data_IF_540820522019
#
_entry.id   IF_540820522019
#
_cell.length_a   1.000
_cell.length_b   1.000
_cell.length_c   1.000
_cell.angle_alpha   90.00
_cell.angle_beta   90.00
_cell.angle_gamma   90.00
#
_symmetry.space_group_name_H-M   'P 1'
#
loop_
_entity.id
_entity.type
_entity.pdbx_description
1 polymer ?
#
# COMPACT_ATOMS: atom_id res chain seq x y z
N UNK A 1 -15.72 8.65 -9.01
CA UNK A 1 -15.49 9.12 -10.64
C UNK A 1 -17.24 8.17 -11.05
N UNK A 2 -17.33 8.30 -12.53
CA UNK A 2 -18.46 8.38 -13.10
C UNK A 2 -18.54 6.13 -12.42
N UNK A 3 -19.83 6.14 -12.10
CA UNK A 3 -19.69 4.26 -12.08
C UNK A 3 -19.81 3.43 -13.45
N UNK A 4 -20.41 4.61 -14.15
CA UNK A 4 -20.62 3.62 -15.83
C UNK A 4 -19.47 3.86 -16.61
N UNK A 5 -17.97 4.20 -15.98
CA UNK A 5 -16.68 4.22 -16.66
C UNK A 5 -16.44 2.63 -17.30
N UNK A 6 -15.89 2.27 -18.56
CA UNK A 6 -16.07 1.34 -18.55
C UNK A 6 -14.99 0.22 -17.73
N UNK A 7 -13.67 0.94 -17.26
CA UNK A 7 -13.22 0.47 -16.34
C UNK A 7 -13.69 0.22 -15.33
N UNK A 8 -14.93 0.75 -14.44
CA UNK A 8 -15.32 0.59 -13.36
C UNK A 8 -16.10 -0.96 -13.59
N UNK A 9 -17.02 -0.57 -14.89
CA UNK A 9 -17.82 -1.85 -14.97
C UNK A 9 -17.41 -2.94 -15.49
N UNK A 10 -15.60 -3.36 -16.10
CA UNK A 10 -14.98 -4.07 -15.95
C UNK A 10 -14.49 -4.93 -15.15
N UNK A 11 -14.17 -3.48 -13.70
CA UNK A 11 -13.86 -4.39 -12.53
C UNK A 11 -15.21 -5.15 -11.56
N UNK A 12 -15.65 -4.73 -12.31
CA UNK A 12 -17.31 -5.71 -11.56
C UNK A 12 -17.18 -7.65 -11.87
N UNK A 13 -16.21 -7.47 -13.34
CA UNK A 13 -16.69 -8.83 -13.04
C UNK A 13 -15.05 -9.69 -12.89
N UNK A 14 -14.17 -9.06 -12.14
CA UNK A 14 -13.18 -9.46 -11.38
C UNK A 14 -13.53 -10.62 -10.05
N UNK A 15 -14.46 -10.72 -9.33
CA UNK A 15 -14.91 -11.61 -8.82
C UNK A 15 -14.78 -12.90 -9.32
N UNK A 16 -15.86 -12.90 -10.54
CA UNK A 16 -16.16 -14.28 -11.17
C UNK A 16 -14.94 -15.06 -11.93
N UNK A 17 -13.88 -14.43 -11.91
CA UNK A 17 -12.90 -14.47 -12.33
C UNK A 17 -11.71 -14.84 -11.03
N UNK A 18 -11.95 -14.53 -9.72
CA UNK A 18 -11.42 -14.90 -9.03
C UNK A 18 -9.66 -13.88 -9.15
N UNK A 19 -9.83 -13.01 -9.74
CA UNK A 19 -9.25 -11.77 -9.97
C UNK A 19 -9.23 -10.55 -8.39
N UNK A 20 -8.18 -9.65 -8.22
CA UNK A 20 -8.11 -8.60 -7.36
C UNK A 20 -7.28 -7.66 -8.50
N UNK A 21 -8.14 -6.40 -8.46
CA UNK A 21 -7.20 -5.64 -9.10
C UNK A 21 -6.83 -4.55 -7.82
N UNK A 22 -5.55 -4.21 -7.97
CA UNK A 22 -4.87 -2.76 -7.10
C UNK A 22 -5.01 -1.52 -8.15
N UNK A 23 -5.79 -0.68 -7.83
CA UNK A 23 -5.81 0.31 -8.29
C UNK A 23 -5.15 1.39 -7.53
N UNK A 24 -4.07 2.25 -8.85
CA UNK A 24 -3.81 3.76 -8.21
C UNK A 24 -4.89 4.44 -7.68
N UNK A 25 -4.70 5.00 -6.07
CA UNK A 25 -5.94 5.86 -6.02
C UNK A 25 -6.53 6.91 -7.18
N UNK A 26 -5.03 7.64 -7.34
CA UNK A 26 -4.74 8.79 -8.16
C UNK A 26 -3.75 9.95 -7.65
N UNK A 27 -3.43 10.85 -8.40
CA UNK A 27 -2.44 11.86 -7.72
C UNK A 27 -3.14 13.23 -8.05
N UNK A 28 -4.36 13.66 -7.52
CA UNK A 28 -4.87 14.54 -7.59
C UNK A 28 -5.51 15.26 -6.51
N UNK A 29 -4.44 14.82 -5.09
CA UNK A 29 -4.79 15.28 -3.79
C UNK A 29 -4.09 16.40 -3.81
N UNK A 30 -4.37 17.63 -2.63
CA UNK A 30 -4.77 16.61 -1.20
C UNK A 30 -5.82 16.56 -1.08
N UNK A 31 -6.98 17.22 -1.92
CA UNK A 31 -8.21 17.04 -1.60
C UNK A 31 -9.17 16.51 -1.56
N UNK A 32 -10.51 16.12 -0.42
CA UNK A 32 -11.10 15.34 -0.48
C UNK A 32 -12.00 15.32 -1.64
N UNK A 33 -12.18 13.99 -2.11
CA UNK A 33 -12.66 13.53 -3.47
C UNK A 33 -12.28 13.41 -4.46
N UNK A 34 -10.82 13.08 -4.73
CA UNK A 34 -10.05 13.16 -5.44
C UNK A 34 -9.69 11.37 -5.79
N UNK A 35 -10.28 10.60 -5.56
CA UNK A 35 -9.85 9.15 -5.86
C UNK A 35 -10.69 8.85 -6.88
N UNK A 36 -9.73 8.59 -8.05
CA UNK A 36 -10.24 8.39 -9.76
C UNK A 36 -10.60 6.98 -9.68
N UNK A 37 -10.95 6.67 -11.23
CA UNK A 37 -11.76 5.55 -11.20
C UNK A 37 -10.17 4.81 -11.41
N UNK A 38 -10.38 3.38 -11.42
CA UNK A 38 -11.65 2.18 -10.91
C UNK A 38 -10.98 2.58 -9.04
N UNK A 39 -9.91 2.87 -8.56
CA UNK A 39 -9.69 2.79 -6.88
C UNK A 39 -10.91 3.34 -6.43
N UNK A 40 -11.89 4.35 -6.60
CA UNK A 40 -13.52 4.70 -5.83
C UNK A 40 -14.54 3.50 -6.69
N UNK A 41 -14.45 2.31 -6.97
CA UNK A 41 -15.59 0.97 -7.25
C UNK A 41 -15.41 0.94 -5.48
N UNK A 42 -16.71 0.24 -5.32
CA UNK A 42 -17.05 -0.38 -3.65
C UNK A 42 -17.55 -1.75 -4.36
N UNK A 43 -15.94 -2.24 -4.58
CA UNK A 43 -15.85 -3.64 -4.50
C UNK A 43 -14.79 -3.79 -3.88
N UNK A 44 -14.71 -5.33 -2.98
CA UNK A 44 -13.68 -5.83 -2.18
C UNK A 44 -12.46 -6.13 -3.05
N UNK A 45 -12.80 -6.57 -4.42
CA UNK A 45 -12.09 -6.84 -5.41
C UNK A 45 -11.01 -5.75 -6.16
N UNK A 46 -11.20 -4.34 -5.71
CA UNK A 46 -10.82 -3.15 -5.95
C UNK A 46 -9.97 -2.64 -4.85
N UNK A 47 -8.92 -2.67 -4.49
CA UNK A 47 -7.78 -2.79 -3.40
C UNK A 47 -7.38 -1.44 -3.84
N UNK A 48 -7.46 0.21 -3.76
CA UNK A 48 -7.38 1.19 -4.14
C UNK A 48 -6.27 2.12 -2.82
N UNK A 49 -5.19 2.13 -3.82
CA UNK A 49 -3.91 2.30 -2.88
C UNK A 49 -3.07 3.48 -2.80
N UNK A 50 -2.83 3.97 -1.78
CA UNK A 50 -2.68 5.90 -2.01
C UNK A 50 -0.84 5.44 -2.07
N UNK A 51 -0.48 6.84 -1.85
CA UNK A 51 1.17 7.06 -2.02
C UNK A 51 1.44 7.67 -0.67
N UNK A 52 2.75 7.03 -0.15
CA UNK A 52 3.44 7.61 0.85
C UNK A 52 4.96 7.77 0.67
N UNK A 53 5.63 8.54 1.27
CA UNK A 53 7.36 8.61 1.46
C UNK A 53 7.77 7.64 2.08
N UNK A 54 8.84 7.25 2.18
CA UNK A 54 9.76 6.21 2.56
C UNK A 54 10.30 6.47 3.91
N UNK A 55 9.99 8.11 3.95
CA UNK A 55 11.03 8.64 4.98
C UNK A 55 10.44 10.28 5.44
N UNK A 56 9.32 10.70 6.31
CA UNK A 56 9.28 10.37 7.68
C UNK A 56 8.18 9.33 7.28
N UNK A 57 7.47 8.61 6.50
CA UNK A 57 6.01 7.27 6.41
C UNK A 57 4.94 8.35 6.31
N UNK A 58 5.03 9.81 5.67
CA UNK A 58 3.75 10.58 5.30
C UNK A 58 3.47 10.42 4.14
N UNK A 59 2.41 10.16 3.96
CA UNK A 59 1.33 10.61 2.74
C UNK A 59 1.86 11.72 1.62
N UNK A 60 1.93 11.28 0.74
CA UNK A 60 2.42 11.77 -0.67
C UNK A 60 1.59 13.28 -0.65
N UNK A 61 1.76 14.38 -0.90
CA UNK A 61 0.88 16.02 -1.12
C UNK A 61 -0.10 15.73 -2.15
N UNK A 62 0.06 15.26 -3.46
CA UNK A 62 -0.70 14.78 -4.39
C UNK A 62 -1.59 13.52 -4.30
N UNK A 63 -1.14 12.77 -3.16
CA UNK A 63 -1.81 11.03 -3.23
C UNK A 63 -3.54 11.25 -2.75
N UNK A 64 -4.20 10.82 -3.65
CA UNK A 64 -5.68 10.98 -3.35
C UNK A 64 -6.18 10.69 -2.43
N UNK A 65 -7.22 12.07 -1.97
CA UNK A 65 -8.11 11.46 -0.87
C UNK A 65 -9.71 11.05 -0.77
N UNK A 66 -10.19 10.11 0.06
CA UNK A 66 -11.73 10.25 0.11
C UNK A 66 -12.04 11.28 0.58
N UNK A 67 -13.15 11.07 0.93
CA UNK A 67 -14.45 10.23 0.85
C UNK A 67 -14.21 10.03 -1.25
N UNK A 68 -14.90 9.26 -1.46
CA UNK A 68 -15.49 8.79 -2.81
C UNK A 68 -16.67 9.90 -2.98
N UNK A 69 -16.84 9.97 -4.31
CA UNK A 69 -18.18 10.86 -4.58
C UNK A 69 -18.89 10.47 -4.21
N UNK A 70 -18.98 8.87 -3.76
CA UNK A 70 -20.16 7.72 -3.15
C UNK A 70 -20.27 7.87 -2.10
N UNK A 71 -19.34 8.66 -1.32
CA UNK A 71 -18.84 8.42 -0.01
C UNK A 71 -18.08 7.50 0.63
N UNK A 72 -17.54 6.64 0.18
CA UNK A 72 -16.69 5.65 0.51
C UNK A 72 -15.39 5.88 1.09
N UNK A 73 -14.36 5.15 2.64
CA UNK A 73 -13.60 5.41 2.55
C UNK A 73 -12.38 4.84 1.43
N UNK A 74 -11.74 5.80 0.94
CA UNK A 74 -10.62 5.49 -0.05
C UNK A 74 -9.43 6.22 0.01
N UNK A 75 -7.91 5.77 -0.04
CA UNK A 75 -8.04 4.79 -0.71
C UNK A 75 -7.97 3.73 0.45
N UNK A 76 -7.69 2.32 0.05
CA UNK A 76 -8.00 0.89 1.22
C UNK A 76 -6.46 0.83 1.58
N UNK A 77 -5.18 1.09 1.22
CA UNK A 77 -3.87 1.61 1.61
C UNK A 77 -3.16 2.28 1.53
N UNK A 78 -1.83 2.36 1.89
CA UNK A 78 -1.01 3.30 1.38
C UNK A 78 -0.03 2.39 1.28
N UNK A 79 1.07 3.34 0.32
CA UNK A 79 2.37 2.42 0.41
C UNK A 79 3.45 3.13 -0.55
N UNK A 80 4.98 2.73 -0.60
CA UNK A 80 5.78 3.95 -0.73
C UNK A 80 5.84 4.32 -2.94
N UNK A 81 5.55 5.29 -2.79
CA UNK A 81 5.38 5.66 -4.01
C UNK A 81 6.23 7.21 -4.27
N UNK A 82 7.08 7.99 -3.33
CA UNK A 82 7.68 8.99 -3.52
C UNK A 82 8.90 8.91 -3.57
N UNK A 83 9.38 9.35 -4.37
CA UNK A 83 10.93 9.36 -5.30
C UNK A 83 11.83 8.26 -5.11
N UNK A 84 10.85 7.05 -5.93
CA UNK A 84 11.45 5.91 -6.01
C UNK A 84 12.65 5.58 -7.34
N UNK A 85 13.40 5.56 -7.28
CA UNK A 85 14.67 4.49 -8.38
C UNK A 85 13.82 3.80 -8.95
N UNK A 86 13.35 3.82 -10.39
CA UNK A 86 12.79 3.27 -11.09
C UNK A 86 13.64 2.57 -12.71
N UNK A 87 13.29 1.76 -13.06
CA UNK A 87 13.81 1.24 -14.92
C UNK A 87 13.43 2.54 -15.15
N UNK A 88 13.75 2.95 -16.04
CA UNK A 88 14.14 4.31 -17.11
C UNK A 88 14.29 3.24 -19.03
N UNK A 89 12.84 3.89 -19.47
CA UNK A 89 13.03 3.39 -20.84
C UNK A 89 14.00 3.94 -21.76
N UNK A 90 14.84 4.40 -20.81
CA UNK A 90 16.27 4.97 -21.62
C UNK A 90 17.31 4.33 -22.77
N UNK A 91 17.46 3.70 -21.64
CA UNK A 91 18.50 2.55 -21.98
C UNK A 91 17.75 0.96 -20.76
N UNK A 92 18.31 -0.74 -21.09
CA UNK A 92 18.45 -1.44 -20.45
C UNK A 92 19.09 -1.14 -18.75
N UNK A 93 19.86 -0.21 -18.80
CA UNK A 93 21.11 -0.26 -17.48
C UNK A 93 20.14 1.04 -17.16
N UNK A 94 19.47 1.91 -17.68
CA UNK A 94 18.95 3.14 -16.84
C UNK A 94 17.90 3.10 -15.82
N UNK A 95 18.02 4.03 -14.95
CA UNK A 95 17.29 4.20 -13.89
C UNK A 95 16.73 5.81 -13.92
N UNK A 96 15.77 5.95 -13.35
CA UNK A 96 15.04 7.16 -13.06
C UNK A 96 14.67 7.63 -12.19
N UNK A 97 14.60 8.55 -11.33
CA UNK A 97 13.07 9.33 -9.87
C UNK A 97 12.06 9.66 -10.67
N UNK A 98 10.95 8.65 -9.91
CA UNK A 98 9.79 9.06 -10.12
C UNK A 98 8.70 8.65 -8.88
N UNK A 99 7.56 9.59 -8.86
CA UNK A 99 7.03 9.77 -7.76
C UNK A 99 5.44 9.17 -8.40
N UNK A 100 4.42 9.03 -7.62
CA UNK A 100 2.73 8.95 -7.87
C UNK A 100 2.82 7.64 -6.95
N UNK A 101 0.74 7.87 -7.16
CA UNK A 101 0.27 6.54 -6.61
C UNK A 101 0.34 5.34 -7.71
N UNK A 102 1.02 5.44 -8.87
CA UNK A 102 1.39 4.75 -10.28
C UNK A 102 2.42 3.52 -9.88
N UNK A 103 3.18 4.05 -8.83
CA UNK A 103 4.59 3.44 -8.13
C UNK A 103 4.19 2.54 -7.30
N UNK A 104 3.09 2.83 -5.96
CA UNK A 104 2.88 2.35 -4.98
C UNK A 104 2.09 1.47 -5.51
N UNK A 105 1.02 1.58 -6.29
CA UNK A 105 -0.18 0.40 -6.52
C UNK A 105 0.96 -1.05 -6.70
N UNK A 106 2.16 -0.87 -8.16
CA UNK A 106 2.38 -2.02 -7.97
C UNK A 106 3.56 -2.07 -6.90
N UNK A 107 4.23 -1.46 -6.59
CA UNK A 107 4.89 -2.40 -5.07
C UNK A 107 4.00 -2.96 -4.51
N UNK A 108 2.43 -2.40 -4.05
CA UNK A 108 1.82 -2.51 -3.33
C UNK A 108 1.47 -4.34 -3.65
N UNK A 109 0.83 -4.50 -4.85
CA UNK A 109 0.68 -5.84 -5.65
C UNK A 109 2.01 -6.82 -5.38
N UNK A 110 3.18 -6.14 -5.64
CA UNK A 110 4.19 -7.11 -5.53
C UNK A 110 4.21 -7.86 -4.01
N UNK A 111 4.26 -6.53 -3.24
CA UNK A 111 4.39 -7.51 -1.67
C UNK A 111 2.96 -8.92 -1.31
N UNK A 112 1.76 -8.41 -1.59
CA UNK A 112 0.73 -9.20 -1.70
C UNK A 112 0.87 -10.21 -2.66
N UNK A 113 1.58 -10.58 -3.51
CA UNK A 113 1.32 -11.64 -4.43
C UNK A 113 2.45 -12.28 -3.80
N UNK A 114 3.91 -11.78 -3.29
CA UNK A 114 4.73 -12.64 -2.76
C UNK A 114 3.82 -13.41 -1.51
N UNK A 115 3.01 -12.72 -0.40
CA UNK A 115 2.58 -12.98 0.42
C UNK A 115 1.66 -14.10 0.29
N UNK A 116 0.39 -14.41 -0.97
CA UNK A 116 -0.09 -15.32 -1.27
C UNK A 116 0.59 -16.85 -1.95
N UNK A 117 1.97 -16.44 -2.52
CA UNK A 117 2.90 -17.83 -2.79
C UNK A 117 3.47 -18.00 -1.68
N UNK A 118 3.79 -17.44 -0.66
CA UNK A 118 3.99 -18.09 0.87
C UNK A 118 3.16 -18.73 1.14
N UNK A 119 1.66 -18.27 0.95
CA UNK A 119 0.77 -19.05 1.75
C UNK A 119 0.70 -20.36 1.12
N UNK A 120 0.62 -20.20 0.11
CA UNK A 120 0.10 -21.57 -1.27
C UNK A 120 1.21 -22.57 -1.03
N UNK A 121 2.83 -22.26 -0.73
CA UNK A 121 2.95 -22.91 -0.93
C UNK A 121 3.42 -23.79 0.49
N UNK A 122 3.04 -22.87 2.02
CA UNK A 122 2.82 -23.50 2.86
C UNK A 122 1.65 -24.57 2.96
N UNK A 123 0.30 -24.40 2.40
CA UNK A 123 -0.95 -24.90 3.03
C UNK A 123 -1.41 -25.92 1.70
N UNK A 124 -0.08 -25.99 0.73
CA UNK A 124 0.13 -27.19 -0.91
C UNK A 124 -1.25 -26.76 -1.18
N UNK A 125 -2.01 -25.62 -1.18
CA UNK A 125 -3.55 -25.22 -2.27
C UNK A 125 -2.98 -23.67 -2.64
N UNK A 126 -3.45 -23.53 -3.66
CA UNK A 126 -3.55 -22.55 -4.70
C UNK A 126 -4.41 -21.81 -3.30
N UNK A 127 -3.70 -20.58 -2.73
CA UNK A 127 -4.61 -19.43 -2.70
C UNK A 127 -4.46 -18.63 -3.75
N UNK A 128 -5.12 -18.30 -4.17
CA UNK A 128 -5.61 -16.89 -5.24
C UNK A 128 -6.46 -16.48 -4.92
N UNK A 129 -6.66 -14.94 -5.17
CA UNK A 129 -7.79 -13.71 -4.68
C UNK A 129 -9.42 -14.23 -5.28
N UNK A 130 -9.93 -15.60 -5.15
CA UNK A 130 -11.14 -15.45 -5.14
C UNK A 130 -11.67 -14.85 -3.25
N UNK A 131 -12.63 -14.58 -3.30
CA UNK A 131 -13.80 -14.18 -2.31
C UNK A 131 -13.19 -13.94 -1.00
N UNK A 132 -12.78 -15.67 -0.96
CA UNK A 132 -12.30 -15.98 0.80
C UNK A 132 -11.03 -15.30 0.83
N UNK A 133 -10.27 -15.08 -0.35
CA UNK A 133 -9.00 -14.76 0.03
C UNK A 133 -8.82 -12.85 0.13
N UNK A 134 -9.84 -12.27 -0.91
CA UNK A 134 -10.06 -11.01 -0.49
C UNK A 134 -10.44 -10.59 1.05
N UNK A 135 -11.35 -11.20 1.36
CA UNK A 135 -12.12 -11.42 2.87
C UNK A 135 -10.48 -11.63 3.97
N UNK A 136 -10.04 -12.39 3.33
CA UNK A 136 -8.27 -13.39 4.66
C UNK A 136 -7.39 -11.85 4.37
N UNK A 137 -7.30 -11.71 3.42
CA UNK A 137 -6.83 -9.92 3.33
C UNK A 137 -7.09 -8.85 4.23
N UNK A 138 -8.63 -8.56 3.68
CA UNK A 138 -8.83 -7.76 4.60
C UNK A 138 -9.21 -7.60 5.89
N UNK A 139 -9.55 -9.00 6.08
CA UNK A 139 -9.62 -9.22 8.02
C UNK A 139 -8.02 -9.33 8.53
N UNK A 140 -7.16 -10.19 7.74
CA UNK A 140 -6.16 -10.49 8.16
C UNK A 140 -4.83 -9.46 8.16
N UNK A 141 -4.70 -9.28 6.41
CA UNK A 141 -3.33 -8.69 6.12
C UNK A 141 -3.35 -6.94 6.52
N UNK A 142 -4.54 -6.55 7.22
CA UNK A 142 -5.24 -5.57 7.31
C UNK A 142 -4.61 -5.00 8.60
N UNK A 143 -4.62 -6.50 9.62
CA UNK A 143 -4.66 -6.29 10.93
C UNK A 143 -3.24 -5.94 11.67
N UNK A 144 -2.00 -6.18 10.41
CA UNK A 144 -0.74 -5.93 10.49
C UNK A 144 -0.65 -4.59 9.48
N UNK A 145 -0.85 -3.54 9.80
CA UNK A 145 -0.82 -2.68 9.28
C UNK A 145 0.02 -1.31 10.39
N UNK A 146 0.47 -0.33 9.99
CA UNK A 146 1.47 1.33 9.91
C UNK A 146 0.85 2.18 9.74
N UNK A 147 0.57 2.58 10.92
CA UNK A 147 -0.09 4.38 10.41
C UNK A 147 0.57 5.46 11.75
N UNK A 148 1.44 6.73 11.48
CA UNK A 148 1.95 7.09 12.28
C UNK A 148 1.06 7.37 13.86
N UNK A 149 1.76 8.36 14.44
CA UNK A 149 0.78 8.27 16.06
C UNK A 149 0.04 9.59 15.75
N UNK A 150 -0.84 9.43 16.17
CA UNK A 150 -1.89 9.98 15.84
C UNK A 150 -2.91 10.31 14.86
N UNK A 151 -2.96 8.88 13.87
CA UNK A 151 -3.53 9.11 12.89
C UNK A 151 -5.10 7.83 13.21
N UNK A 152 -5.74 7.81 13.13
CA UNK A 152 -7.16 7.58 13.26
C UNK A 152 -6.79 5.54 13.35
N UNK A 153 -7.09 4.99 14.20
CA UNK A 153 -7.23 3.41 14.27
C UNK A 153 -7.68 2.64 13.24
N UNK A 154 -9.32 3.70 13.22
CA UNK A 154 -9.94 2.86 12.16
C UNK A 154 -9.36 3.34 10.69
N UNK A 155 -10.03 2.89 9.49
CA UNK A 155 -10.19 3.15 8.23
C UNK A 155 -9.96 4.45 8.19
N UNK A 156 -9.33 5.23 7.27
CA UNK A 156 -9.58 6.56 7.20
C UNK A 156 -9.64 7.46 5.82
N UNK A 157 -9.41 8.11 5.07
CA UNK A 157 -9.65 8.60 4.30
C UNK A 157 -8.35 9.19 3.66
N UNK A 158 -7.74 8.66 4.23
CA UNK A 158 -5.59 9.78 4.03
C UNK A 158 -5.11 8.10 4.05
N UNK A 159 -4.63 7.26 5.13
CA UNK A 159 -4.22 6.59 4.66
C UNK A 159 -4.80 4.97 5.02
N UNK A 160 -5.82 5.09 4.79
CA UNK A 160 -7.17 3.90 4.85
C UNK A 160 -6.56 3.32 5.93
N UNK A 161 -6.23 1.44 5.65
CA UNK A 161 -5.85 1.00 6.64
C UNK A 161 -4.54 1.20 7.46
N UNK A 162 -3.69 1.46 6.18
CA UNK A 162 -2.58 2.31 7.16
C UNK A 162 -1.18 1.18 5.71
N UNK A 163 0.03 1.54 6.21
CA UNK A 163 1.12 0.33 5.29
C UNK A 163 1.12 -0.96 6.07
N UNK A 164 0.86 -1.72 4.85
CA UNK A 164 1.09 -3.05 4.87
C UNK A 164 2.38 -3.64 5.69
N UNK A 165 2.25 -4.71 6.75
CA UNK A 165 3.54 -5.06 7.12
C UNK A 165 3.98 -4.09 8.14
N UNK A 166 3.33 -2.78 8.74
CA UNK A 166 3.56 -2.00 9.04
C UNK A 166 5.49 -1.46 9.10
N UNK A 167 6.01 -1.47 10.32
CA UNK A 167 7.57 -1.31 10.67
C UNK A 167 7.92 -2.59 10.23
N UNK A 168 7.57 -4.06 9.95
CA UNK A 168 8.52 -5.14 9.57
C UNK A 168 8.51 -5.34 8.27
N UNK A 169 7.70 -4.06 7.80
CA UNK A 169 8.35 -4.07 5.96
C UNK A 169 9.24 -3.11 6.08
N UNK A 170 9.32 -2.47 7.08
CA UNK A 170 11.08 -1.72 6.62
C UNK A 170 12.28 -2.74 7.31
N UNK A 171 12.31 -3.66 8.34
CA UNK A 171 13.07 -4.63 8.24
C UNK A 171 13.78 -5.21 7.10
N UNK A 172 12.75 -5.66 6.64
CA UNK A 172 13.14 -6.41 5.33
C UNK A 172 13.45 -5.35 4.15
N UNK A 173 13.11 -4.36 3.80
CA UNK A 173 13.58 -3.15 2.85
C UNK A 173 14.65 -2.15 3.16
N UNK A 174 15.05 -2.00 4.86
CA UNK A 174 16.19 -1.30 5.03
C UNK A 174 17.13 -1.88 5.10
N UNK A 175 17.83 -3.09 4.75
CA UNK A 175 19.13 -4.21 4.35
C UNK A 175 19.43 -3.85 2.79
N UNK A 176 18.22 -3.28 2.15
CA UNK A 176 18.35 -3.00 0.79
C UNK A 176 18.59 -1.64 0.13
N UNK A 177 18.75 -0.71 1.21
CA UNK A 177 18.75 0.61 0.87
C UNK A 177 20.06 1.23 1.38
N UNK A 178 21.21 2.01 1.20
CA UNK A 178 22.07 2.20 1.23
C UNK A 178 21.99 3.81 2.18
N UNK A 179 22.16 2.73 3.28
CA UNK A 179 21.81 3.82 4.82
C UNK A 179 22.86 4.57 5.04
N UNK A 180 23.81 5.06 3.76
CA UNK A 180 24.36 6.28 4.24
C UNK A 180 23.99 7.25 4.03
N UNK A 181 22.81 7.91 3.09
CA UNK A 181 21.92 8.67 2.49
C UNK A 181 20.78 8.86 3.30
N UNK A 182 20.69 8.09 4.72
CA UNK A 182 19.70 8.01 5.79
C UNK A 182 19.85 8.42 6.62
N UNK A 183 21.17 8.93 7.31
CA UNK A 183 22.01 8.66 8.73
C UNK A 183 21.23 9.83 9.66
N UNK A 184 20.74 11.01 9.01
CA UNK A 184 20.30 12.30 10.55
C UNK A 184 18.93 11.54 11.10
N UNK A 185 18.25 10.56 10.03
CA UNK A 185 16.66 10.04 10.78
C UNK A 185 16.50 8.81 11.55
N UNK A 186 17.45 7.91 11.53
CA UNK A 186 17.29 6.64 12.53
C UNK A 186 17.59 7.26 13.97
N UNK A 187 17.53 8.58 14.49
CA UNK A 187 17.76 8.83 15.61
C UNK A 187 16.77 9.43 16.77
N UNK A 188 15.38 9.32 16.38
CA UNK A 188 14.36 9.22 17.11
C UNK A 188 13.24 8.58 17.53
N UNK A 189 12.90 7.87 16.66
CA UNK A 189 11.59 6.73 16.90
C UNK A 189 12.03 5.04 16.71
N UNK A 190 13.35 4.77 16.03
CA UNK A 190 13.85 3.14 16.21
C UNK A 190 14.21 3.08 16.97
N UNK A 191 15.62 3.48 17.81
CA UNK A 191 16.61 3.41 18.97
C UNK A 191 15.64 2.92 19.68
N UNK A 192 14.71 3.43 20.30
CA UNK A 192 13.84 3.45 21.35
C UNK A 192 13.56 2.21 21.91
N UNK A 193 12.59 1.72 20.37
CA UNK A 193 12.00 0.31 20.41
C UNK A 193 12.87 -0.92 19.94
N UNK A 194 14.06 -0.60 19.01
CA UNK A 194 14.74 -1.80 19.45
C UNK A 194 15.70 -1.74 20.51
N UNK A 195 16.12 -1.24 21.12
CA UNK A 195 16.62 -1.27 22.54
C UNK A 195 15.41 -1.99 23.84
N UNK A 196 14.05 -1.81 23.42
CA UNK A 196 13.16 -2.16 24.53
C UNK A 196 13.04 -3.83 24.13
N UNK A 197 12.95 -4.12 22.71
CA UNK A 197 13.12 -5.48 22.47
C UNK A 197 14.21 -6.39 22.86
N UNK A 198 15.59 -6.09 22.70
CA UNK A 198 16.84 -6.59 22.97
C UNK A 198 16.81 -6.85 24.53
N UNK A 199 16.17 -5.46 25.61
CA UNK A 199 16.56 -5.56 26.84
C UNK A 199 15.01 -6.54 27.16
N UNK A 200 14.15 -7.27 26.69
CA UNK A 200 12.98 -7.95 26.82
C UNK A 200 13.40 -9.36 26.69
N UNK A 201 14.54 -9.48 25.79
CA UNK A 201 15.13 -10.96 25.50
C UNK A 201 16.49 -11.13 25.86
N UNK A 202 16.60 -10.55 26.87
CA UNK A 202 17.69 -10.78 28.28
C UNK A 202 17.12 -11.02 29.46
N UNK A 203 16.42 -11.64 29.49
CA UNK A 203 15.87 -12.17 30.69
C UNK A 203 14.88 -13.61 31.18
#
# INVERSE_FOLDING_TARGET
GDPDAPIRVACRALPEHRLVAFAAAGNEGPQPGSVMSPACEDLPAVIAVGCMTFSPFLIAEYSARGPTKAGLIKPDIVFFGHRLLTASPKSDTAFEIKSGTSFACPACAGVFNLGAELLSRTVGEEIWYGEEAIELCQQYLMRYVGKPEGAPIEKDNVYGFGLPLGTEILKAVLPMIDISAITPILGIGMLGMVMTGMAGAMK
#
